data_IF_486262211174
#
_entry.id   IF_486262211174
#
_cell.length_a   1.000
_cell.length_b   1.000
_cell.length_c   1.000
_cell.angle_alpha   90.00
_cell.angle_beta   90.00
_cell.angle_gamma   90.00
#
_symmetry.space_group_name_H-M   'P 1'
#
loop_
_entity.id
_entity.type
_entity.pdbx_description
1 polymer ?
#
# COMPACT_ATOMS: atom_id res chain seq x y z
N UNK A 1 3.27 11.16 12.88
CA UNK A 1 4.33 10.96 13.68
C UNK A 1 3.01 9.91 14.33
N UNK A 2 3.69 8.51 14.89
CA UNK A 2 2.65 7.65 15.57
C UNK A 2 3.77 8.17 17.36
N UNK A 3 2.27 7.76 17.94
CA UNK A 3 3.00 8.11 19.25
C UNK A 3 3.87 6.78 20.05
N UNK A 4 5.19 7.18 20.37
CA UNK A 4 5.69 6.18 21.11
C UNK A 4 4.95 6.02 22.10
N UNK A 5 4.90 4.08 22.12
CA UNK A 5 4.55 3.52 23.63
C UNK A 5 4.86 3.90 24.89
N UNK A 6 3.83 4.08 25.32
CA UNK A 6 4.41 3.90 27.25
C UNK A 6 4.41 2.25 27.69
N UNK A 7 5.10 2.27 28.69
CA UNK A 7 4.76 0.82 29.48
C UNK A 7 3.54 0.53 29.47
N UNK A 8 2.71 1.40 30.26
CA UNK A 8 1.01 0.72 30.52
C UNK A 8 -0.11 0.37 29.10
N UNK A 9 0.77 1.04 27.86
CA UNK A 9 0.13 0.61 26.82
C UNK A 9 0.76 -1.21 26.39
N UNK A 10 1.53 -1.61 27.36
CA UNK A 10 1.93 -3.17 26.84
C UNK A 10 0.83 -3.90 26.48
N UNK A 11 0.46 -4.75 26.12
CA UNK A 11 -0.94 -5.55 26.08
C UNK A 11 -2.41 -4.79 25.51
N UNK A 12 -1.93 -3.55 24.97
CA UNK A 12 -3.08 -2.84 24.95
C UNK A 12 -2.61 -1.78 23.46
N UNK A 13 -2.79 -2.69 22.69
CA UNK A 13 -2.24 -2.34 21.42
C UNK A 13 -0.42 -1.87 21.21
N UNK A 14 0.36 -2.18 22.25
CA UNK A 14 1.67 -2.05 22.05
C UNK A 14 1.95 -3.52 22.65
N UNK A 15 3.63 -3.71 22.84
CA UNK A 15 4.24 -5.22 22.56
C UNK A 15 5.95 -4.74 23.13
N UNK A 16 6.30 -5.82 23.69
CA UNK A 16 7.36 -5.75 24.05
C UNK A 16 8.51 -6.44 22.98
N UNK A 17 9.40 -6.06 22.83
CA UNK A 17 10.50 -6.92 21.73
C UNK A 17 11.91 -6.38 22.13
N UNK A 18 13.00 -7.39 22.45
CA UNK A 18 14.42 -6.70 22.44
C UNK A 18 14.28 -5.62 23.94
N UNK A 19 13.48 -5.60 24.66
CA UNK A 19 13.68 -4.92 25.75
C UNK A 19 12.47 -3.47 25.53
N UNK A 20 12.43 -3.11 24.05
CA UNK A 20 11.76 -2.11 23.27
C UNK A 20 10.30 -2.36 23.14
N UNK A 21 9.00 -1.30 23.60
CA UNK A 21 8.15 -1.07 23.38
C UNK A 21 7.70 -1.31 21.85
N UNK A 22 6.71 -1.47 21.09
CA UNK A 22 6.36 -1.04 19.84
C UNK A 22 5.02 -1.47 19.85
N UNK A 23 4.09 -0.46 18.68
CA UNK A 23 3.08 -0.38 18.50
C UNK A 23 2.80 -1.23 18.02
N UNK A 24 1.57 -1.64 18.11
CA UNK A 24 1.05 -2.37 17.17
C UNK A 24 0.34 -2.27 15.84
N UNK A 25 0.78 -2.53 14.97
CA UNK A 25 0.06 -1.49 13.82
C UNK A 25 -1.46 -2.29 13.40
N UNK A 26 -2.58 -1.62 13.08
CA UNK A 26 -3.59 -1.93 13.78
C UNK A 26 -4.33 -3.32 13.03
N UNK A 27 -3.63 -3.70 11.94
CA UNK A 27 -4.31 -5.26 11.65
C UNK A 27 -3.46 -6.36 12.05
N UNK A 28 -1.99 -5.99 12.23
CA UNK A 28 -1.10 -7.04 13.60
C UNK A 28 -1.63 -7.60 14.61
N UNK A 29 -1.69 -8.81 14.54
CA UNK A 29 -1.96 -8.87 15.67
C UNK A 29 -1.00 -10.42 16.70
N UNK A 30 -0.54 -10.80 18.12
CA UNK A 30 0.14 -12.20 18.32
C UNK A 30 -0.50 -13.03 18.15
N UNK A 31 0.14 -14.39 17.62
CA UNK A 31 -0.62 -15.88 17.41
C UNK A 31 0.03 -16.58 18.72
N UNK A 32 1.18 -16.20 18.70
CA UNK A 32 2.02 -17.29 20.20
C UNK A 32 3.05 -15.73 20.09
N UNK A 33 4.31 -16.64 21.03
CA UNK A 33 5.67 -15.71 21.33
C UNK A 33 6.80 -14.90 20.03
N UNK A 34 6.64 -15.87 18.89
CA UNK A 34 7.53 -15.76 17.94
C UNK A 34 6.33 -15.32 16.69
N UNK A 35 5.23 -15.71 16.44
CA UNK A 35 4.02 -15.44 15.42
C UNK A 35 3.28 -14.39 15.57
N UNK A 36 3.33 -13.61 14.13
CA UNK A 36 2.22 -12.60 13.94
C UNK A 36 1.78 -12.56 12.93
N UNK A 37 -0.04 -12.66 13.32
CA UNK A 37 -0.85 -12.78 12.07
C UNK A 37 -0.98 -11.30 11.64
N UNK A 38 -1.85 -10.88 10.51
CA UNK A 38 -2.85 -9.96 10.15
C UNK A 38 -3.29 -10.26 9.42
N UNK A 39 -4.55 -9.30 9.79
CA UNK A 39 -6.01 -9.13 9.15
C UNK A 39 -5.99 -8.45 7.86
N UNK A 40 -7.16 -8.60 7.58
CA UNK A 40 -6.90 -7.53 5.87
C UNK A 40 -7.11 -6.48 6.17
N UNK A 41 -6.77 -5.36 5.86
CA UNK A 41 -6.67 -4.20 5.63
C UNK A 41 -8.04 -3.33 6.34
N UNK A 42 -9.63 -3.54 5.51
CA UNK A 42 -10.39 -3.47 5.56
C UNK A 42 -11.46 -3.27 6.95
N UNK A 43 -11.01 -4.53 7.61
CA UNK A 43 -10.93 -4.81 8.65
C UNK A 43 -10.23 -3.97 9.73
N UNK A 44 -9.69 -3.46 9.55
CA UNK A 44 -9.11 -2.78 11.12
C UNK A 44 -8.35 -1.34 10.62
N UNK A 45 -8.72 -1.02 9.01
CA UNK A 45 -8.58 0.66 8.84
C UNK A 45 -9.59 1.30 8.26
N UNK A 46 -9.97 2.85 8.84
CA UNK A 46 -10.89 2.95 8.20
C UNK A 46 -10.63 3.30 6.61
N UNK A 47 -11.57 3.07 5.75
CA UNK A 47 -11.86 3.11 4.32
C UNK A 47 -12.34 4.11 3.87
N UNK A 48 -12.12 4.22 2.88
CA UNK A 48 -13.41 5.36 2.15
C UNK A 48 -14.95 4.33 1.59
N UNK A 49 -15.67 5.45 1.04
CA UNK A 49 -17.14 4.63 0.57
C UNK A 49 -16.69 3.62 -0.97
N UNK A 50 -17.09 2.38 -0.75
CA UNK A 50 -16.93 2.14 -2.16
C UNK A 50 -17.12 2.61 -3.82
N UNK A 51 -16.22 2.97 -4.40
CA UNK A 51 -16.29 3.78 -5.26
C UNK A 51 -15.66 3.40 -6.72
N UNK A 52 -15.78 3.58 -7.91
CA UNK A 52 -15.16 3.47 -9.53
C UNK A 52 -13.79 4.23 -9.49
N UNK A 53 -12.56 3.45 -9.91
CA UNK A 53 -11.65 3.84 -9.92
C UNK A 53 -11.20 3.31 -11.52
N UNK A 54 -10.10 4.48 -12.11
CA UNK A 54 -9.45 3.79 -12.89
C UNK A 54 -8.60 4.36 -13.24
N UNK A 55 -7.29 3.60 -14.07
CA UNK A 55 -5.80 4.12 -13.87
C UNK A 55 -4.62 3.24 -14.36
N UNK A 56 -3.60 3.58 -14.57
CA UNK A 56 -2.48 2.62 -14.75
C UNK A 56 -1.90 1.47 -13.20
N UNK A 57 -2.14 0.23 -13.38
CA UNK A 57 -1.62 -0.50 -12.21
C UNK A 57 -0.80 -0.60 -12.92
N UNK A 58 0.52 -0.93 -11.92
CA UNK A 58 2.31 -1.37 -12.41
C UNK A 58 2.28 -2.97 -11.11
N UNK A 59 2.42 -4.11 -11.89
CA UNK A 59 1.98 -5.10 -11.52
C UNK A 59 3.40 -5.65 -10.87
N UNK A 60 4.10 -4.52 -9.69
CA UNK A 60 5.64 -5.74 -9.20
C UNK A 60 5.41 -6.06 -7.82
N UNK A 61 5.96 -7.20 -7.90
CA UNK A 61 5.93 -8.30 -6.38
C UNK A 61 5.97 -7.18 -5.09
N UNK A 62 7.42 -6.56 -5.16
CA UNK A 62 7.39 -5.52 -3.73
C UNK A 62 6.91 -4.38 -4.17
N UNK A 63 6.55 -3.91 -4.71
CA UNK A 63 6.91 -2.74 -5.59
C UNK A 63 4.83 -2.28 -6.27
N UNK A 64 4.26 -2.57 -6.55
CA UNK A 64 3.38 -2.64 -6.97
C UNK A 64 2.45 -1.49 -6.51
N UNK A 65 1.98 -0.74 -7.62
CA UNK A 65 1.21 0.48 -7.21
C UNK A 65 -0.01 0.84 -8.73
N UNK A 66 -0.98 1.23 -7.83
CA UNK A 66 -2.13 1.88 -8.50
C UNK A 66 -1.71 3.75 -8.80
N UNK A 67 -1.89 4.43 -10.03
CA UNK A 67 -1.79 5.43 -10.41
C UNK A 67 -3.05 5.94 -11.34
N UNK A 68 -3.87 6.70 -10.25
CA UNK A 68 -5.27 7.06 -11.21
C UNK A 68 -4.86 7.75 -12.54
N UNK A 69 -6.04 7.65 -12.81
CA UNK A 69 -6.41 8.35 -14.54
C UNK A 69 -6.12 10.29 -14.29
N UNK A 70 -5.24 10.69 -15.13
CA UNK A 70 -4.66 11.79 -14.75
C UNK A 70 -4.20 12.53 -14.06
N UNK A 71 -3.36 11.20 -13.51
CA UNK A 71 -2.36 11.24 -12.46
C UNK A 71 -0.78 10.95 -12.96
N UNK A 72 -0.26 11.59 -12.01
CA UNK A 72 1.64 11.05 -12.30
C UNK A 72 2.19 10.52 -11.26
N UNK A 73 3.14 9.16 -11.27
CA UNK A 73 3.84 8.59 -10.17
C UNK A 73 4.38 9.77 -9.50
N UNK A 74 4.56 9.03 -8.34
CA UNK A 74 4.95 10.33 -7.15
C UNK A 74 6.54 10.04 -7.73
N UNK A 75 7.28 11.04 -7.62
CA UNK A 75 8.46 11.84 -7.67
C UNK A 75 9.41 11.48 -6.52
N UNK A 76 10.03 10.06 -7.02
CA UNK A 76 11.09 9.45 -5.37
C UNK A 76 12.64 10.64 -5.66
N UNK A 77 13.21 10.74 -4.66
CA UNK A 77 14.38 11.54 -4.71
C UNK A 77 15.60 10.41 -5.12
N UNK A 78 16.54 10.83 -6.53
CA UNK A 78 16.87 10.26 -6.80
C UNK A 78 18.23 10.19 -6.11
N UNK A 79 19.43 9.36 -5.89
CA UNK A 79 20.69 9.51 -5.06
C UNK A 79 21.02 10.20 -4.52
N UNK A 80 21.13 10.71 -3.32
CA UNK A 80 22.14 10.99 -2.38
C UNK A 80 22.39 10.92 -0.97
N UNK A 81 23.29 11.43 -0.23
CA UNK A 81 23.68 11.39 1.03
C UNK A 81 21.82 11.24 1.85
N UNK A 82 21.34 10.70 2.78
CA UNK A 82 20.11 10.63 3.45
C UNK A 82 20.16 11.92 4.66
N UNK A 83 20.25 13.05 3.86
CA UNK A 83 19.97 14.74 4.57
C UNK A 83 18.62 14.11 4.81
N UNK A 84 18.20 15.21 5.71
CA UNK A 84 16.93 15.25 5.91
C UNK A 84 15.97 15.83 4.73
N UNK A 85 16.41 16.47 4.03
CA UNK A 85 15.67 16.96 2.98
C UNK A 85 15.54 15.22 2.00
N UNK A 86 16.62 14.93 1.91
CA UNK A 86 16.01 13.47 1.49
C UNK A 86 15.04 12.97 1.80
N UNK A 87 15.22 12.67 3.14
CA UNK A 87 14.09 11.83 3.96
C UNK A 87 12.71 12.68 3.47
N UNK A 88 12.54 14.23 3.56
CA UNK A 88 11.14 14.48 3.60
C UNK A 88 10.61 14.38 2.45
N UNK A 89 11.30 14.38 1.23
CA UNK A 89 11.28 13.91 0.02
C UNK A 89 10.76 12.70 -0.46
N UNK A 90 11.60 11.56 0.16
CA UNK A 90 10.91 9.87 0.40
C UNK A 90 9.90 10.21 0.94
N UNK A 91 9.43 10.64 2.46
CA UNK A 91 8.50 10.33 2.91
C UNK A 91 7.23 11.00 2.05
N UNK A 92 7.10 12.24 1.28
CA UNK A 92 6.27 12.90 0.86
C UNK A 92 5.93 11.76 -0.25
N UNK A 93 7.09 11.32 -0.89
CA UNK A 93 7.14 9.97 -2.13
C UNK A 93 5.90 9.04 -2.15
N UNK A 94 6.52 8.57 -0.85
CA UNK A 94 5.60 7.22 -0.24
C UNK A 94 4.52 7.92 0.11
N UNK A 95 4.33 8.54 0.90
CA UNK A 95 2.83 9.24 1.39
C UNK A 95 1.62 9.42 0.09
N UNK A 96 2.24 9.81 -1.08
CA UNK A 96 2.02 9.98 -2.40
C UNK A 96 1.41 8.95 -3.34
N UNK A 97 1.88 7.57 -2.57
CA UNK A 97 2.40 6.17 -3.33
C UNK A 97 0.93 5.24 -2.97
N UNK A 98 0.22 4.97 -3.55
CA UNK A 98 -0.97 4.15 -3.42
C UNK A 98 -0.69 2.39 -4.21
N UNK A 99 -0.60 1.65 -2.65
CA UNK A 99 -0.33 0.24 -2.91
C UNK A 99 -1.53 -0.24 -3.55
N UNK A 100 -1.98 -1.09 -4.96
CA UNK A 100 -2.96 -1.60 -5.13
C UNK A 100 -2.94 -3.04 -4.54
N UNK A 101 -4.06 -3.85 -4.03
CA UNK A 101 -4.57 -5.13 -2.90
C UNK A 101 -5.40 -5.83 -4.16
N UNK A 102 -5.21 -6.41 -5.05
CA UNK A 102 -5.48 -6.94 -6.01
C UNK A 102 -5.73 -8.85 -5.42
N UNK A 103 -5.50 -9.01 -4.29
CA UNK A 103 -5.46 -10.17 -3.49
C UNK A 103 -6.92 -11.32 -3.90
N UNK A 104 -7.96 -10.14 -3.71
CA UNK A 104 -9.56 -10.90 -3.63
C UNK A 104 -10.42 -11.06 -4.67
N UNK A 105 -9.52 -10.97 -5.76
CA UNK A 105 -10.04 -10.70 -7.51
C UNK A 105 -9.02 -11.81 -8.13
N UNK A 106 -9.50 -12.54 -9.23
CA UNK A 106 -9.45 -13.43 -9.97
C UNK A 106 -8.60 -12.52 -11.57
N UNK A 107 -7.46 -12.73 -11.97
CA UNK A 107 -7.47 -12.25 -13.69
C UNK A 107 -7.59 -13.34 -14.31
N UNK A 108 -8.66 -14.14 -14.54
CA UNK A 108 -8.78 -15.45 -15.71
C UNK A 108 -7.98 -15.15 -17.05
N UNK A 109 -7.44 -15.82 -17.43
CA UNK A 109 -6.15 -15.74 -18.32
C UNK A 109 -5.31 -14.88 -18.79
N UNK A 110 -4.67 -14.01 -18.23
CA UNK A 110 -3.97 -13.32 -18.08
C UNK A 110 -2.69 -13.87 -17.06
N UNK A 111 -1.65 -14.17 -18.14
CA UNK A 111 0.09 -14.16 -17.72
C UNK A 111 0.46 -12.84 -16.62
N UNK A 112 0.24 -12.33 -15.57
CA UNK A 112 1.16 -11.78 -14.56
C UNK A 112 2.90 -11.78 -15.09
N UNK A 113 3.12 -10.73 -15.71
CA UNK A 113 4.37 -10.39 -15.97
C UNK A 113 5.13 -9.30 -15.22
N UNK A 114 5.99 -9.60 -13.94
CA UNK A 114 6.65 -8.65 -13.22
C UNK A 114 7.25 -7.68 -13.91
N UNK A 115 6.41 -6.42 -13.49
CA UNK A 115 6.35 -5.23 -14.41
C UNK A 115 5.66 -4.79 -15.57
N UNK A 116 4.67 -5.53 -15.20
CA UNK A 116 3.78 -5.49 -16.47
C UNK A 116 3.47 -4.33 -15.83
N UNK A 117 2.93 -3.23 -17.05
CA UNK A 117 1.83 -2.15 -16.51
C UNK A 117 0.46 -2.10 -17.54
N UNK A 118 -0.84 -2.32 -16.41
CA UNK A 118 -2.19 -2.59 -16.89
C UNK A 118 -2.79 -1.55 -16.99
N UNK A 119 -3.81 -1.03 -18.31
CA UNK A 119 -5.58 0.13 -17.78
C UNK A 119 -6.17 -0.97 -16.96
N UNK A 120 -6.76 -0.19 -16.03
CA UNK A 120 -7.75 -1.06 -14.93
C UNK A 120 -8.79 -0.13 -14.71
N UNK A 121 -9.73 -0.97 -14.83
CA UNK A 121 -11.17 -0.19 -14.16
C UNK A 121 -11.76 -1.02 -13.51
N UNK A 122 -11.85 -0.53 -12.12
CA UNK A 122 -12.78 -1.31 -10.62
C UNK A 122 -13.30 -0.54 -10.08
N UNK A 123 -13.68 -1.19 -9.21
CA UNK A 123 -14.83 -1.34 -7.91
C UNK A 123 -13.79 -1.22 -6.84
N UNK A 124 -13.40 -0.19 -6.14
CA UNK A 124 -13.06 -0.52 -4.88
C UNK A 124 -13.08 0.53 -3.72
N UNK A 125 -11.85 0.19 -2.56
CA UNK A 125 -11.96 0.94 -1.22
C UNK A 125 -10.34 1.62 -1.18
N UNK A 126 -10.34 2.64 -0.49
CA UNK A 126 -8.69 3.04 -0.56
C UNK A 126 -9.24 3.42 1.13
N UNK A 127 -7.99 3.31 1.95
CA UNK A 127 -7.78 3.69 3.03
C UNK A 127 -7.74 5.55 2.88
N UNK A 128 -8.84 5.50 4.04
CA UNK A 128 -9.34 7.23 4.44
C UNK A 128 -8.40 7.69 4.68
N UNK A 129 -6.78 7.46 5.31
CA UNK A 129 -5.81 8.17 6.49
C UNK A 129 -4.62 7.69 5.28
N UNK A 130 -3.60 9.04 5.46
CA UNK A 130 -2.37 7.98 5.12
C UNK A 130 -1.70 6.99 6.00
N UNK A 131 -0.96 5.89 5.97
CA UNK A 131 0.02 5.07 6.59
C UNK A 131 1.27 4.71 5.98
N UNK A 132 1.57 3.41 6.51
CA UNK A 132 2.22 2.73 6.05
C UNK A 132 1.56 1.36 5.33
N UNK A 133 1.49 1.14 3.98
CA UNK A 133 0.74 0.00 3.81
C UNK A 133 1.86 -0.41 2.21
N UNK A 134 0.89 -1.96 2.30
CA UNK A 134 1.62 -2.46 0.75
C UNK A 134 3.34 -2.99 1.57
N UNK A 135 4.23 -3.61 -0.02
CA UNK A 135 5.48 -4.27 1.37
C UNK A 135 6.42 -3.18 1.73
N UNK A 136 6.70 -3.85 2.85
CA UNK A 136 7.30 -2.81 3.93
C UNK A 136 6.97 -1.31 4.47
N UNK A 137 5.88 -1.42 4.42
CA UNK A 137 5.05 -0.06 4.45
C UNK A 137 5.50 1.32 3.15
N UNK A 138 5.67 1.13 2.11
CA UNK A 138 6.36 2.07 1.20
C UNK A 138 5.08 2.72 0.36
N UNK A 139 4.01 2.84 1.19
CA UNK A 139 3.07 3.00 0.14
C UNK A 139 2.14 4.06 1.43
N UNK A 140 1.93 5.59 0.78
CA UNK A 140 0.90 5.95 1.82
C UNK A 140 -0.13 5.94 2.11
N UNK A 141 -0.67 5.26 1.15
CA UNK A 141 -2.23 4.99 0.97
C UNK A 141 -2.45 3.04 0.75
N UNK A 142 -3.34 2.61 0.72
CA UNK A 142 -4.14 1.34 -0.24
C UNK A 142 -5.36 1.39 -0.58
N UNK A 143 -5.56 1.15 -1.98
CA UNK A 143 -6.42 0.33 -2.36
C UNK A 143 -6.92 -0.77 -2.68
N UNK A 144 -7.84 -1.34 -2.19
CA UNK A 144 -8.42 -2.88 -2.20
C UNK A 144 -9.40 -3.02 -3.46
N UNK A 145 -9.27 -3.92 -4.33
CA UNK A 145 -9.84 -4.52 -5.42
C UNK A 145 -10.88 -5.31 -5.20
N UNK A 146 -12.21 -4.45 -5.18
CA UNK A 146 -13.49 -5.43 -4.87
C UNK A 146 -13.96 -6.36 -6.13
N UNK A 147 -13.56 -5.55 -7.33
CA UNK A 147 -14.57 -5.67 -8.29
C UNK A 147 -13.47 -5.37 -9.53
N UNK A 148 -13.38 -6.23 -10.42
CA UNK A 148 -12.64 -5.60 -11.63
C UNK A 148 -13.46 -5.28 -13.29
N UNK A 149 -13.58 -4.37 -13.53
CA UNK A 149 -14.66 -3.77 -14.29
C UNK A 149 -14.00 -3.98 -16.08
N UNK A 150 -12.83 -3.40 -16.23
CA UNK A 150 -12.26 -3.80 -17.09
C UNK A 150 -10.42 -3.73 -16.83
N UNK A 151 -9.53 -4.23 -17.98
CA UNK A 151 -8.02 -4.43 -17.78
C UNK A 151 -7.75 -5.07 -19.04
N UNK A 152 -6.51 -4.38 -19.07
CA UNK A 152 -5.90 -4.75 -20.35
C UNK A 152 -4.42 -3.60 -20.79
N UNK A 153 -3.60 -4.86 -21.25
CA UNK A 153 -2.02 -4.49 -20.97
C UNK A 153 -1.98 -3.10 -21.64
N UNK A 154 -1.01 -2.28 -20.82
CA UNK A 154 -0.99 -1.38 -21.91
C UNK A 154 0.66 -1.50 -22.82
N UNK A 155 0.61 -1.12 -23.89
CA UNK A 155 1.18 -1.09 -24.72
C UNK A 155 2.93 -0.68 -24.17
N UNK A 156 3.82 -1.87 -24.81
CA UNK A 156 4.70 -1.57 -24.48
C UNK A 156 5.93 -0.80 -25.25
N UNK A 157 5.19 0.30 -26.33
CA UNK A 157 5.86 1.32 -26.73
C UNK A 157 4.66 2.06 -27.59
N UNK A 158 4.06 3.45 -26.51
CA UNK A 158 3.06 3.78 -26.04
C UNK A 158 2.86 4.75 -24.59
N UNK A 159 2.22 5.41 -24.71
CA UNK A 159 1.30 6.35 -23.48
C UNK A 159 0.56 5.57 -23.09
N UNK A 160 0.34 4.96 -21.57
CA UNK A 160 -0.52 4.06 -21.16
C UNK A 160 -1.47 5.29 -20.36
N UNK A 161 -2.34 5.35 -21.81
CA UNK A 161 -3.37 6.65 -21.46
C UNK A 161 -3.49 7.87 -22.24
#
# INVERSE_FOLDING_TARGET
MMKPCAKADIGRGCYRYDGHAFREEPCSYQIDAQTRGSLPTDQCYKMETQQRYRGVWVDVFEGQRFIPEGTSPPEWPRTGLKSSEWKEKAEQARLATIWMNANRVHFDGLTRRNGARWIIEFIGRKTMYPGSYGHFGMSGQEIIVDRVISLWECPRTGICG
#
